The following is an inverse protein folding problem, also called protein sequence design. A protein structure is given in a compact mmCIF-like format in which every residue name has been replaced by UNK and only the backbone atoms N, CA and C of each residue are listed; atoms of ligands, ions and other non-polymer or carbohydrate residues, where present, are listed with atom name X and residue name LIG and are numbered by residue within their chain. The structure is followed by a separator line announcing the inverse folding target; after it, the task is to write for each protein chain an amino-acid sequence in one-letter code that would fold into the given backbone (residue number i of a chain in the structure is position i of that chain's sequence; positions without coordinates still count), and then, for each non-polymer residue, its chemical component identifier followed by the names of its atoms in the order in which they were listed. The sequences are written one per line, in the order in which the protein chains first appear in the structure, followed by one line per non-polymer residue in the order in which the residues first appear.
data_IF_147618960502
#
_entry.id   IF_147618960502
#
_cell.length_a   1.000
_cell.length_b   1.000
_cell.length_c   1.000
_cell.angle_alpha   90.00
_cell.angle_beta   90.00
_cell.angle_gamma   90.00
#
_symmetry.space_group_name_H-M   'P 1'
#
loop_
_entity.id
_entity.type
_entity.pdbx_description
1 polymer ?
#
# COMPACT_ATOMS: atom_id res chain seq x y z
N UNK A 1 9.73 -12.82 -63.72
CA UNK A 1 9.36 -13.23 -64.39
C UNK A 1 8.51 -15.00 -64.57
N UNK A 2 8.08 -15.33 -64.36
CA UNK A 2 6.16 -15.89 -63.85
C UNK A 2 6.26 -16.25 -62.47
N UNK A 3 5.02 -16.24 -62.19
CA UNK A 3 3.65 -16.16 -61.89
C UNK A 3 3.45 -18.09 -62.77
N UNK A 4 2.49 -19.08 -61.81
CA UNK A 4 0.94 -18.66 -61.23
C UNK A 4 0.54 -19.54 -60.27
N UNK A 5 0.11 -19.33 -59.19
CA UNK A 5 -1.39 -19.75 -58.98
C UNK A 5 -2.12 -21.02 -58.71
N UNK A 6 -3.10 -21.12 -57.83
CA UNK A 6 -3.39 -22.56 -57.09
C UNK A 6 -4.45 -23.19 -57.88
N UNK A 7 -4.93 -24.45 -57.99
CA UNK A 7 -6.22 -24.33 -57.03
C UNK A 7 -6.64 -24.98 -56.04
N UNK A 8 -7.78 -24.22 -55.20
CA UNK A 8 -8.98 -24.92 -54.17
C UNK A 8 -10.16 -25.52 -55.15
N UNK A 9 -11.26 -26.67 -55.32
CA UNK A 9 -12.29 -25.61 -54.72
C UNK A 9 -12.76 -26.88 -53.87
N UNK A 10 -13.87 -26.03 -53.22
CA UNK A 10 -14.74 -26.49 -51.70
C UNK A 10 -15.76 -27.74 -52.63
N UNK A 11 -17.00 -27.98 -51.37
CA UNK A 11 -17.96 -27.63 -50.42
C UNK A 11 -18.54 -28.90 -49.40
N UNK A 12 -18.99 -28.73 -48.60
CA UNK A 12 -20.06 -28.79 -47.98
C UNK A 12 -20.73 -30.27 -47.38
N UNK A 13 -21.13 -30.30 -45.71
CA UNK A 13 -22.15 -30.85 -45.26
C UNK A 13 -22.09 -32.26 -45.26
N UNK A 14 -22.30 -32.78 -43.84
CA UNK A 14 -23.74 -33.11 -42.92
C UNK A 14 -23.18 -33.16 -41.42
N UNK A 15 -24.36 -32.34 -40.96
CA UNK A 15 -24.07 -32.13 -39.71
C UNK A 15 -24.85 -33.71 -38.61
N UNK A 16 -24.52 -33.99 -37.77
CA UNK A 16 -25.51 -34.48 -36.46
C UNK A 16 -24.85 -34.65 -35.41
N UNK A 17 -25.64 -34.21 -33.83
CA UNK A 17 -24.94 -35.74 -33.18
C UNK A 17 -24.99 -34.22 -31.83
N UNK A 18 -26.41 -33.84 -31.33
CA UNK A 18 -27.03 -33.37 -30.05
C UNK A 18 -26.69 -34.23 -28.93
N UNK A 19 -26.17 -33.96 -27.29
CA UNK A 19 -26.70 -34.58 -26.42
C UNK A 19 -25.97 -33.81 -25.33
N UNK A 20 -27.06 -33.02 -24.76
CA UNK A 20 -26.90 -32.29 -23.23
C UNK A 20 -25.83 -33.24 -22.01
N UNK A 21 -25.53 -32.30 -20.74
CA UNK A 21 -25.63 -32.66 -20.05
C UNK A 21 -25.76 -31.05 -19.01
N UNK A 22 -26.38 -31.61 -17.68
CA UNK A 22 -26.75 -30.30 -16.95
C UNK A 22 -25.57 -29.88 -15.90
N UNK A 23 -25.58 -28.65 -15.83
CA UNK A 23 -24.74 -28.73 -14.41
C UNK A 23 -24.73 -26.83 -14.17
N UNK A 24 -25.59 -26.58 -12.81
CA UNK A 24 -25.36 -25.76 -11.80
C UNK A 24 -25.20 -24.30 -12.51
N UNK A 25 -26.09 -23.57 -12.41
CA UNK A 25 -26.07 -22.17 -12.07
C UNK A 25 -25.83 -21.51 -10.84
N UNK A 26 -24.54 -21.15 -11.00
CA UNK A 26 -23.83 -20.35 -10.09
C UNK A 26 -24.31 -18.85 -10.35
N UNK A 27 -25.03 -18.35 -9.64
CA UNK A 27 -25.78 -16.74 -9.86
C UNK A 27 -24.32 -16.07 -9.14
N UNK A 28 -23.70 -15.78 -10.09
CA UNK A 28 -23.15 -14.45 -10.26
C UNK A 28 -23.52 -13.56 -9.14
N UNK A 29 -23.46 -13.21 -8.03
CA UNK A 29 -23.73 -12.37 -7.43
C UNK A 29 -23.31 -10.84 -7.90
N UNK A 30 -23.66 -10.18 -8.61
CA UNK A 30 -23.48 -8.65 -9.23
C UNK A 30 -23.49 -7.92 -8.44
N UNK A 31 -22.50 -7.35 -7.32
CA UNK A 31 -21.95 -6.76 -7.02
C UNK A 31 -22.51 -5.38 -7.10
N UNK A 32 -23.47 -4.72 -7.54
CA UNK A 32 -23.54 -3.29 -7.87
C UNK A 32 -22.05 -2.38 -6.91
N UNK A 33 -21.69 -1.89 -8.02
CA UNK A 33 -20.76 -1.17 -7.84
C UNK A 33 -21.16 0.60 -8.02
N UNK A 34 -21.27 1.31 -7.39
CA UNK A 34 -22.03 2.62 -7.42
C UNK A 34 -21.05 3.60 -8.92
N UNK A 35 -21.90 4.21 -10.14
CA UNK A 35 -20.89 5.06 -11.05
C UNK A 35 -20.14 5.83 -10.18
N UNK A 36 -19.99 6.33 -8.94
CA UNK A 36 -19.21 7.35 -8.79
C UNK A 36 -18.61 6.97 -7.54
N UNK A 37 -17.52 5.55 -7.67
CA UNK A 37 -16.55 5.53 -7.21
C UNK A 37 -15.47 6.22 -7.46
N UNK A 38 -14.78 6.88 -6.79
CA UNK A 38 -13.52 7.44 -7.63
C UNK A 38 -13.02 6.39 -7.77
N UNK A 39 -12.01 6.40 -9.25
CA UNK A 39 -11.11 5.31 -9.21
C UNK A 39 -10.51 5.32 -8.32
N UNK A 40 -9.89 4.02 -7.46
CA UNK A 40 -9.48 4.28 -6.34
C UNK A 40 -8.04 4.14 -6.70
N UNK A 41 -7.43 5.16 -6.10
CA UNK A 41 -5.67 5.12 -6.77
C UNK A 41 -4.85 4.09 -6.86
N UNK A 42 -4.06 3.62 -7.48
CA UNK A 42 -3.62 2.56 -7.76
C UNK A 42 -3.06 1.82 -6.66
N UNK A 43 -3.57 1.17 -6.20
CA UNK A 43 -2.55 0.23 -4.72
C UNK A 43 -1.52 0.40 -4.78
N UNK A 44 -0.86 1.05 -3.96
CA UNK A 44 0.46 1.21 -3.69
C UNK A 44 1.34 0.27 -3.66
N UNK A 45 2.70 -0.08 -4.58
CA UNK A 45 3.22 -1.24 -4.90
C UNK A 45 4.28 -1.30 -3.67
N UNK A 46 4.38 -1.70 -2.97
CA UNK A 46 4.61 -1.72 -1.62
C UNK A 46 6.60 -2.24 -2.14
N UNK A 47 7.29 -1.51 -1.65
CA UNK A 47 8.91 -2.02 -1.83
C UNK A 47 9.22 -3.59 -1.57
N UNK A 48 9.98 -4.53 -2.07
CA UNK A 48 10.22 -5.60 -1.98
C UNK A 48 11.67 -5.22 -0.36
N UNK A 49 11.22 -6.79 0.49
CA UNK A 49 11.22 -6.72 1.96
C UNK A 49 12.92 -6.09 1.99
N UNK A 50 13.76 -6.10 1.12
CA UNK A 50 15.12 -5.71 1.63
C UNK A 50 15.22 -4.03 1.46
N UNK A 51 14.97 -3.47 0.77
CA UNK A 51 14.62 -1.92 0.00
C UNK A 51 13.76 -1.47 1.32
N UNK A 52 12.66 -2.07 1.45
CA UNK A 52 12.03 -1.34 2.35
C UNK A 52 12.34 -1.43 3.81
N UNK A 53 13.37 -2.32 4.63
CA UNK A 53 14.17 -2.52 5.20
C UNK A 53 15.11 -1.77 5.26
N UNK A 54 16.18 -1.19 4.20
CA UNK A 54 16.93 -0.17 4.07
C UNK A 54 16.25 1.44 4.24
N UNK A 55 15.50 1.72 3.95
CA UNK A 55 14.69 2.89 4.04
C UNK A 55 14.40 2.72 5.60
N UNK A 56 13.68 2.49 5.69
CA UNK A 56 12.97 2.65 7.21
C UNK A 56 13.70 1.92 8.55
N UNK A 57 15.10 1.52 8.28
CA UNK A 57 16.02 1.30 8.88
C UNK A 57 16.87 2.93 9.10
N UNK A 58 16.59 3.44 7.90
CA UNK A 58 17.78 5.73 7.80
C UNK A 58 16.66 6.38 8.96
N UNK A 59 15.65 5.94 8.08
CA UNK A 59 14.45 6.65 9.09
C UNK A 59 14.36 6.62 10.49
N UNK A 60 14.43 5.24 10.76
CA UNK A 60 14.67 4.73 12.41
C UNK A 60 15.85 5.30 13.16
N UNK A 61 16.66 5.65 12.60
CA UNK A 61 17.86 6.32 13.26
C UNK A 61 17.54 7.76 13.48
N UNK A 62 17.30 8.24 12.01
CA UNK A 62 16.88 9.98 12.64
C UNK A 62 15.50 10.13 13.29
N UNK A 63 14.76 9.37 13.82
CA UNK A 63 13.80 9.37 14.27
C UNK A 63 14.43 8.82 16.04
N UNK A 64 15.29 8.25 16.08
CA UNK A 64 15.76 7.69 17.76
C UNK A 64 16.87 8.78 17.97
N UNK A 65 17.53 9.59 17.11
CA UNK A 65 18.25 10.82 17.75
C UNK A 65 16.85 11.87 17.70
N UNK A 66 16.06 12.07 17.37
CA UNK A 66 14.94 13.11 17.46
C UNK A 66 13.90 12.94 18.69
N UNK A 67 14.94 11.37 19.79
CA UNK A 67 14.63 11.00 20.99
C UNK A 67 12.70 9.99 20.91
N UNK A 68 12.60 9.84 19.25
CA UNK A 68 11.61 8.43 19.54
C UNK A 68 11.94 7.46 19.44
N UNK A 69 10.69 6.36 20.02
CA UNK A 69 11.47 5.06 19.87
C UNK A 69 10.75 4.56 18.66
N UNK A 70 11.25 3.78 18.02
CA UNK A 70 11.00 2.83 16.73
C UNK A 70 11.10 1.57 17.23
N UNK A 71 10.52 1.20 16.09
CA UNK A 71 9.86 -1.09 16.23
C UNK A 71 9.72 -0.73 14.64
N UNK A 72 10.69 -1.70 13.93
CA UNK A 72 10.87 -2.47 12.53
C UNK A 72 9.68 -3.32 12.89
N UNK A 73 8.35 -3.51 12.12
CA UNK A 73 7.51 -4.69 12.26
C UNK A 73 6.90 -5.28 11.17
N UNK A 74 6.54 -6.43 11.12
CA UNK A 74 5.58 -7.27 9.90
C UNK A 74 4.43 -7.67 9.62
N UNK A 75 4.04 -7.00 8.78
CA UNK A 75 2.27 -7.17 8.53
C UNK A 75 2.82 -7.86 6.98
N UNK A 76 2.40 -8.82 7.09
CA UNK A 76 2.48 -9.93 6.18
C UNK A 76 3.43 -9.65 5.33
N UNK A 77 3.86 -9.31 3.69
CA UNK A 77 4.62 -8.95 3.12
C UNK A 77 5.15 -7.17 3.44
N UNK A 78 4.31 -6.65 3.88
CA UNK A 78 4.67 -5.38 4.02
C UNK A 78 5.76 -4.96 5.44
N UNK A 79 6.63 -4.54 5.36
CA UNK A 79 7.50 -3.65 6.11
C UNK A 79 6.96 -2.84 7.02
N UNK A 80 6.87 -2.48 8.23
CA UNK A 80 6.27 -1.04 8.59
C UNK A 80 7.41 -0.88 9.56
N UNK A 81 7.27 0.67 9.66
CA UNK A 81 8.28 1.35 11.12
C UNK A 81 7.37 1.96 12.71
N UNK A 82 6.88 0.88 13.31
CA UNK A 82 6.28 2.04 14.44
C UNK A 82 7.30 3.25 14.97
N UNK A 83 6.86 4.09 14.83
CA UNK A 83 7.42 5.45 15.59
C UNK A 83 6.97 6.07 16.92
N UNK A 84 7.19 6.15 18.10
CA UNK A 84 6.12 6.11 18.91
C UNK A 84 6.68 7.21 20.05
N UNK A 85 6.34 7.62 21.02
CA UNK A 85 6.99 8.33 22.28
C UNK A 85 6.72 7.84 22.70
N UNK A 86 8.18 7.82 23.76
CA UNK A 86 8.61 7.64 25.13
C UNK A 86 7.71 7.26 26.05
N UNK A 87 7.45 7.97 26.41
CA UNK A 87 6.45 8.78 27.90
C UNK A 87 4.95 8.68 27.61
N UNK A 88 4.41 7.99 26.06
CA UNK A 88 2.61 7.49 25.90
C UNK A 88 3.03 7.06 24.86
N UNK A 89 3.36 5.64 25.26
CA UNK A 89 3.68 4.56 23.33
C UNK A 89 2.27 4.25 22.60
N UNK A 90 1.25 4.30 23.37
CA UNK A 90 0.09 4.38 23.14
C UNK A 90 0.12 5.25 21.20
N UNK A 91 0.82 6.47 21.33
CA UNK A 91 0.94 7.45 20.56
C UNK A 91 1.89 7.39 19.70
N UNK A 92 1.69 7.40 18.56
CA UNK A 92 2.69 7.30 17.44
C UNK A 92 2.16 6.95 15.89
N UNK A 93 3.14 6.80 14.87
CA UNK A 93 2.54 6.49 13.90
C UNK A 93 3.13 5.28 13.06
N UNK A 94 2.68 4.55 12.32
CA UNK A 94 3.76 3.28 11.43
C UNK A 94 3.58 3.92 10.00
N UNK A 95 5.14 3.85 9.85
CA UNK A 95 5.36 3.92 8.47
C UNK A 95 5.63 2.89 7.30
N UNK A 96 5.05 3.02 5.93
CA UNK A 96 5.89 2.06 5.21
C UNK A 96 6.37 2.27 3.93
N UNK A 97 6.63 1.74 3.07
CA UNK A 97 7.68 2.52 1.79
C UNK A 97 7.08 1.93 0.80
N UNK A 98 6.28 2.94 -0.03
CA UNK A 98 5.97 2.59 -1.34
C UNK A 98 6.42 3.13 -2.57
N UNK A 99 5.72 2.78 -4.27
CA UNK A 99 6.18 3.44 -4.97
C UNK A 99 5.07 4.43 -5.31
N UNK A 100 5.30 5.74 -5.88
CA UNK A 100 4.29 6.57 -6.16
C UNK A 100 5.18 7.54 -6.94
N UNK A 101 4.30 7.94 -7.58
CA UNK A 101 5.21 8.92 -8.89
C UNK A 101 7.08 9.00 -8.93
N UNK A 102 7.04 7.73 -9.73
CA UNK A 102 8.61 7.27 -10.48
C UNK A 102 9.57 7.52 -8.79
N UNK A 103 9.21 6.89 -7.81
CA UNK A 103 10.02 7.31 -6.57
C UNK A 103 9.59 6.34 -5.81
N UNK A 104 10.31 6.17 -4.57
CA UNK A 104 10.07 5.45 -3.44
C UNK A 104 9.67 6.42 -2.52
N UNK A 105 8.67 5.95 -1.57
CA UNK A 105 8.04 7.25 -0.88
C UNK A 105 8.09 6.60 0.21
N UNK A 106 7.83 7.28 1.58
CA UNK A 106 7.55 7.18 2.85
C UNK A 106 5.74 7.16 3.05
N UNK A 107 5.08 5.89 3.41
CA UNK A 107 3.96 5.90 3.84
C UNK A 107 3.24 6.06 5.20
N UNK A 108 2.65 7.13 5.49
CA UNK A 108 1.45 6.86 7.03
C UNK A 108 0.95 6.00 6.78
N UNK A 109 0.11 5.51 8.16
CA UNK A 109 -0.50 4.14 7.89
C UNK A 109 -2.26 4.62 7.90
N UNK A 110 -2.02 6.23 7.94
CA UNK A 110 -3.61 6.95 7.23
C UNK A 110 -3.42 6.92 5.59
N UNK A 111 -2.44 6.36 4.76
CA UNK A 111 -2.24 6.86 3.64
C UNK A 111 -1.32 7.73 3.12
N UNK A 112 -1.38 8.96 4.25
CA UNK A 112 -0.66 10.01 3.89
C UNK A 112 0.88 9.85 2.77
N UNK A 113 1.01 10.54 1.59
CA UNK A 113 2.46 10.14 1.45
C UNK A 113 3.14 11.50 1.99
N UNK A 114 4.21 11.30 2.90
CA UNK A 114 5.19 11.59 3.68
C UNK A 114 5.86 12.66 2.58
N UNK A 115 7.25 12.17 1.66
CA UNK A 115 8.01 12.61 0.99
C UNK A 115 8.93 11.10 0.46
N UNK A 116 9.57 11.71 -0.97
CA UNK A 116 10.53 10.79 -1.48
C UNK A 116 11.97 10.17 0.11
N UNK A 117 12.17 8.85 -0.33
CA UNK A 117 12.81 8.09 0.91
C UNK A 117 14.28 9.00 0.30
N UNK A 118 14.69 9.19 -0.26
CA UNK A 118 15.84 10.35 -0.51
C UNK A 118 15.88 11.80 0.57
N UNK A 119 14.74 12.15 0.99
CA UNK A 119 14.76 13.55 1.93
C UNK A 119 13.96 12.67 3.25
N UNK A 120 15.00 11.94 4.04
CA UNK A 120 15.03 10.99 5.10
C UNK A 120 14.47 12.40 6.52
N UNK A 121 15.18 13.03 6.39
CA UNK A 121 15.16 14.25 7.52
C UNK A 121 13.64 15.14 7.33
N UNK A 122 13.84 15.63 6.35
CA UNK A 122 12.06 15.98 5.94
C UNK A 122 11.02 15.16 5.93
N UNK A 123 11.04 13.73 5.82
CA UNK A 123 10.30 12.70 6.92
C UNK A 123 10.26 12.42 8.13
N UNK A 124 11.20 13.18 8.97
CA UNK A 124 11.49 12.83 10.01
C UNK A 124 10.51 13.99 10.68
N UNK A 125 11.04 15.54 10.01
CA UNK A 125 10.03 16.43 10.96
C UNK A 125 8.69 16.74 10.04
N UNK A 126 7.98 15.99 8.84
CA UNK A 126 6.62 15.93 8.94
C UNK A 126 5.37 14.90 9.74
N UNK A 127 6.71 13.67 10.51
CA UNK A 127 6.15 13.10 11.37
C UNK A 127 6.32 13.38 12.74
N UNK A 128 7.38 13.99 13.24
CA UNK A 128 7.22 14.56 14.42
C UNK A 128 6.34 15.98 14.41
N UNK A 129 5.87 16.72 13.41
CA UNK A 129 4.71 17.64 13.26
C UNK A 129 3.60 16.76 13.53
N UNK A 130 3.05 15.94 12.99
CA UNK A 130 2.10 15.31 12.95
C UNK A 130 1.61 14.71 14.53
N UNK A 131 3.05 13.87 15.07
CA UNK A 131 2.66 13.30 16.11
C UNK A 131 2.47 14.17 17.16
N UNK A 132 3.41 15.58 17.46
CA UNK A 132 3.78 16.71 18.72
C UNK A 132 2.42 17.31 19.08
N UNK A 133 1.32 17.05 18.92
CA UNK A 133 0.02 17.44 19.34
C UNK A 133 -0.73 16.27 19.74
N UNK A 134 -0.58 15.39 19.49
CA UNK A 134 -1.23 13.92 20.32
C UNK A 134 -0.30 13.71 21.43
N UNK A 135 0.24 14.08 21.30
CA UNK A 135 1.96 13.56 22.23
C UNK A 135 1.53 14.55 23.54
N UNK A 136 1.62 15.73 23.23
CA UNK A 136 1.35 16.91 24.08
C UNK A 136 0.01 17.05 25.16
N UNK A 137 -1.04 16.45 24.19
CA UNK A 137 -2.98 16.27 24.38
C UNK A 137 -2.27 15.37 25.71
N UNK A 138 -1.77 14.19 25.20
CA UNK A 138 -1.95 13.69 26.24
C UNK A 138 -1.15 13.55 27.67
N UNK A 139 0.06 14.13 27.59
CA UNK A 139 0.56 14.56 28.62
C UNK A 139 0.04 15.56 29.80
N UNK A 140 -1.29 16.45 29.00
CA UNK A 140 -1.83 17.45 29.91
C UNK A 140 -2.96 16.51 30.15
N UNK A 141 -3.43 15.55 29.86
CA UNK A 141 -4.35 14.42 30.74
C UNK A 141 -3.74 13.71 31.94
N UNK A 142 -2.38 13.79 31.40
CA UNK A 142 -1.93 12.98 32.62
C UNK A 142 -2.04 13.73 33.98
N UNK A 143 -1.47 15.30 33.52
CA UNK A 143 -1.45 16.39 34.29
C UNK A 143 -2.65 16.25 35.67
N UNK A 144 -3.52 16.30 34.66
CA UNK A 144 -5.11 16.58 35.42
C UNK A 144 -5.51 15.58 36.22
N UNK A 145 -5.30 14.13 35.82
CA UNK A 145 -6.05 12.90 36.81
C UNK A 145 -4.69 12.98 37.80
N UNK A 146 -3.74 13.78 38.20
CA UNK A 146 -3.31 13.60 39.20
C UNK A 146 -3.01 14.36 40.30
N UNK A 147 -4.40 15.63 40.24
CA UNK A 147 -4.78 16.38 40.98
C UNK A 147 -5.88 16.26 41.97
#
# INVERSE_FOLDING_TARGET
MAQEQSPQPSPEEAAKGSAASQGGAEVARSVWLPPYAPAALPLPTYSGPWRARWHLTRLSLVMRQNGWKTELRFAGPRRLLRIYSKCTPTIGESVSVAWGNGAWWYQSSTGLWLTPCREVELAADKLAILLTPWVAAAFDRLRDENL
#
